data_IF_334995217683
#
_entry.id   IF_334995217683
#
_cell.length_a   1.000
_cell.length_b   1.000
_cell.length_c   1.000
_cell.angle_alpha   90.00
_cell.angle_beta   90.00
_cell.angle_gamma   90.00
#
_symmetry.space_group_name_H-M   'P 1'
#
loop_
_entity.id
_entity.type
_entity.pdbx_description
1 polymer ?
#
# COMPACT_ATOMS: atom_id res chain seq x y z
N UNK A 1 9.15 11.11 -30.08
CA UNK A 1 7.92 10.09 -29.29
C UNK A 1 7.83 9.48 -28.88
N UNK A 2 8.43 8.01 -29.51
CA UNK A 2 8.60 6.38 -28.89
C UNK A 2 9.67 6.66 -28.03
N UNK A 3 10.94 7.43 -28.27
CA UNK A 3 11.89 6.94 -27.40
C UNK A 3 11.57 7.54 -25.95
N UNK A 4 11.10 9.09 -26.01
CA UNK A 4 10.86 10.09 -25.08
C UNK A 4 9.58 8.94 -23.85
N UNK A 5 8.38 8.54 -24.54
CA UNK A 5 7.53 7.45 -24.21
C UNK A 5 8.38 6.41 -23.29
N UNK A 6 9.03 5.84 -23.81
CA UNK A 6 10.13 4.94 -23.30
C UNK A 6 10.69 5.38 -22.00
N UNK A 7 11.39 6.59 -22.33
CA UNK A 7 12.29 6.97 -20.98
C UNK A 7 11.36 7.75 -19.50
N UNK A 8 9.61 8.09 -20.07
CA UNK A 8 9.22 8.51 -19.01
C UNK A 8 8.24 7.43 -18.58
N UNK A 9 8.27 6.33 -19.25
CA UNK A 9 8.12 5.01 -18.26
C UNK A 9 8.81 4.35 -17.72
N UNK A 10 10.29 4.19 -17.96
CA UNK A 10 11.19 3.91 -17.08
C UNK A 10 11.13 4.90 -15.55
N UNK A 11 11.22 6.22 -16.00
CA UNK A 11 11.15 6.81 -14.72
C UNK A 11 10.05 6.41 -14.06
N UNK A 12 8.66 6.38 -14.09
CA UNK A 12 7.67 5.92 -13.58
C UNK A 12 7.98 4.39 -12.75
N UNK A 13 8.07 3.54 -13.43
CA UNK A 13 8.10 2.00 -13.02
C UNK A 13 9.35 2.47 -12.03
N UNK A 14 10.60 3.27 -11.73
CA UNK A 14 11.72 3.34 -10.93
C UNK A 14 11.22 3.94 -9.54
N UNK A 15 9.68 5.01 -9.98
CA UNK A 15 9.22 5.91 -8.95
C UNK A 15 8.39 4.91 -7.97
N UNK A 16 7.22 4.10 -9.00
CA UNK A 16 6.58 3.25 -8.70
C UNK A 16 7.70 1.99 -7.62
N UNK A 17 8.18 1.80 -8.24
CA UNK A 17 8.95 0.34 -7.61
C UNK A 17 9.77 1.09 -5.79
N UNK A 18 9.79 2.49 -5.89
CA UNK A 18 10.84 2.56 -4.72
C UNK A 18 9.60 2.94 -3.60
N UNK A 19 8.47 3.60 -4.01
CA UNK A 19 7.06 3.81 -3.67
C UNK A 19 6.26 2.47 -2.97
N UNK A 20 6.41 1.47 -3.97
CA UNK A 20 5.95 0.38 -3.13
C UNK A 20 6.50 0.01 -2.21
N UNK A 21 7.91 -0.29 -2.38
CA UNK A 21 8.77 -0.78 -1.48
C UNK A 21 8.68 -0.10 0.01
N UNK A 22 8.59 1.18 0.24
CA UNK A 22 8.32 2.20 1.14
C UNK A 22 6.85 1.93 1.85
N UNK A 23 6.21 1.95 0.97
CA UNK A 23 4.22 1.96 1.53
C UNK A 23 4.45 0.20 2.01
N UNK A 24 5.12 -0.75 1.44
CA UNK A 24 4.91 -2.25 1.78
C UNK A 24 5.85 -2.13 3.51
N UNK A 25 6.69 -1.88 3.88
CA UNK A 25 7.59 -1.81 4.36
C UNK A 25 6.96 -1.26 5.68
N UNK A 26 6.34 -0.05 5.55
CA UNK A 26 5.29 0.77 6.75
C UNK A 26 3.66 -0.61 6.94
N UNK A 27 3.37 -0.55 5.90
CA UNK A 27 2.08 -1.22 6.13
C UNK A 27 2.37 -2.52 7.03
N UNK A 28 3.43 -3.55 7.25
CA UNK A 28 4.21 -4.84 7.52
C UNK A 28 4.01 -4.63 8.61
N UNK A 29 5.03 -3.91 9.27
CA UNK A 29 5.26 -3.20 10.39
C UNK A 29 3.49 -2.93 11.53
N UNK A 30 3.22 -2.53 10.86
CA UNK A 30 2.22 -1.47 11.39
C UNK A 30 1.08 -2.83 11.57
N UNK A 31 0.88 -3.59 10.81
CA UNK A 31 -0.50 -4.79 10.97
C UNK A 31 0.45 -5.66 11.46
N UNK A 32 1.28 -5.94 11.51
CA UNK A 32 1.92 -6.81 12.94
C UNK A 32 1.74 -6.41 14.50
N UNK A 33 2.10 -5.10 14.28
CA UNK A 33 1.93 -4.64 16.01
C UNK A 33 0.33 -4.63 16.19
N UNK A 34 -0.66 -4.26 15.16
CA UNK A 34 -1.94 -4.36 15.11
C UNK A 34 -2.15 -6.07 15.21
N UNK A 35 -2.38 -6.83 14.62
CA UNK A 35 -2.18 -8.15 14.94
C UNK A 35 -2.15 -8.66 16.35
N UNK A 36 -0.50 -8.83 16.45
CA UNK A 36 -0.32 -8.69 17.73
C UNK A 36 -1.48 -8.41 18.91
N UNK A 37 -1.53 -6.93 19.12
CA UNK A 37 -2.66 -6.40 20.10
C UNK A 37 -3.71 -6.85 19.39
N UNK A 38 -4.35 -7.35 18.46
CA UNK A 38 -5.52 -7.40 18.36
C UNK A 38 -5.92 -9.37 18.32
N UNK A 39 -4.91 -10.23 18.91
CA UNK A 39 -5.02 -11.48 19.30
C UNK A 39 -5.12 -11.53 21.01
N UNK A 40 -5.12 -10.56 21.44
CA UNK A 40 -5.22 -9.99 23.13
C UNK A 40 -6.08 -9.37 23.19
N UNK A 41 -7.01 -8.19 22.76
CA UNK A 41 -7.64 -7.11 22.85
C UNK A 41 -8.07 -6.93 21.53
N UNK A 42 -9.27 -7.49 20.82
CA UNK A 42 -9.53 -7.62 19.81
C UNK A 42 -10.82 -6.32 19.28
N UNK A 43 -11.07 -6.15 20.49
CA UNK A 43 -12.27 -4.50 20.73
C UNK A 43 -12.14 -3.94 21.56
N UNK A 44 -10.47 -3.62 21.74
CA UNK A 44 -9.67 -2.93 22.15
C UNK A 44 -9.77 -1.31 21.31
N UNK A 45 -10.33 -0.06 21.16
CA UNK A 45 -10.49 1.16 20.20
C UNK A 45 -8.30 1.03 19.66
N UNK A 46 -8.12 1.29 18.61
CA UNK A 46 -6.97 1.94 18.25
C UNK A 46 -7.01 3.38 19.34
N UNK A 47 -5.15 3.38 18.84
CA UNK A 47 -4.97 4.92 19.13
C UNK A 47 -5.22 6.07 18.24
N UNK A 48 -5.07 7.07 18.41
CA UNK A 48 -5.29 8.01 17.39
C UNK A 48 -4.16 8.33 16.44
N UNK A 49 -2.88 7.68 17.32
CA UNK A 49 -1.38 7.70 15.91
C UNK A 49 -1.40 6.33 15.45
N UNK A 50 -2.25 5.73 15.43
CA UNK A 50 -2.38 4.25 15.03
C UNK A 50 -3.04 4.39 13.74
N UNK A 51 -4.30 5.29 13.92
CA UNK A 51 -5.28 5.53 13.19
C UNK A 51 -4.37 6.74 12.16
N UNK A 52 -4.14 7.47 12.78
CA UNK A 52 -2.79 8.64 11.50
C UNK A 52 -2.48 7.83 10.56
N UNK A 53 -1.21 7.36 11.17
CA UNK A 53 -0.36 6.10 10.43
C UNK A 53 -1.37 5.44 9.09
N UNK A 54 -2.45 4.76 9.77
CA UNK A 54 -3.27 3.87 8.87
C UNK A 54 -3.30 4.60 8.00
N UNK A 55 -4.53 6.10 8.08
CA UNK A 55 -4.82 6.72 7.00
C UNK A 55 -3.78 7.23 5.96
N UNK A 56 -2.44 7.69 6.40
CA UNK A 56 -1.05 7.92 5.82
C UNK A 56 -1.40 6.60 4.91
N UNK A 57 -1.11 5.61 5.43
CA UNK A 57 -1.12 4.46 4.57
C UNK A 57 -1.70 4.51 3.73
N UNK A 58 -3.12 4.21 3.56
CA UNK A 58 -4.34 4.58 2.88
C UNK A 58 -4.18 5.56 1.63
N UNK A 59 -3.69 6.63 2.06
CA UNK A 59 -3.44 7.84 0.83
C UNK A 59 -2.24 7.16 0.07
N UNK A 60 -1.18 7.25 0.42
CA UNK A 60 -0.02 6.47 -0.23
C UNK A 60 -0.26 5.45 -1.01
N UNK A 61 -0.80 4.54 -0.54
CA UNK A 61 -1.42 3.20 -1.72
C UNK A 61 -2.21 2.68 -2.49
N UNK A 62 -3.46 4.10 -2.18
CA UNK A 62 -4.36 4.88 -3.28
C UNK A 62 -3.76 5.58 -4.41
N UNK A 63 -2.66 6.49 -3.70
CA UNK A 63 -1.86 7.27 -5.05
C UNK A 63 -1.24 6.62 -5.66
N UNK A 64 -0.68 5.58 -5.26
CA UNK A 64 0.03 4.71 -5.99
C UNK A 64 -0.57 3.73 -7.26
N UNK A 65 -1.73 3.61 -6.65
CA UNK A 65 -2.57 2.68 -7.34
C UNK A 65 -3.79 3.40 -8.03
N UNK A 66 -3.68 4.54 -8.14
CA UNK A 66 -4.29 5.39 -8.89
C UNK A 66 -4.98 5.14 -10.10
N UNK A 67 -3.90 4.38 -10.69
CA UNK A 67 -4.00 4.40 -12.49
C UNK A 67 -4.48 2.69 -12.44
N UNK A 68 -4.52 1.97 -11.53
CA UNK A 68 -4.92 0.66 -11.88
C UNK A 68 -6.24 0.17 -11.31
N UNK A 69 -6.92 -0.40 -11.75
CA UNK A 69 -8.04 -1.55 -12.08
C UNK A 69 -8.06 -2.33 -11.03
N UNK A 70 -8.34 -1.85 -9.69
CA UNK A 70 -8.16 -2.66 -8.53
C UNK A 70 -9.58 -2.34 -7.63
N UNK A 71 -10.74 -2.82 -8.00
CA UNK A 71 -12.26 -2.66 -7.30
C UNK A 71 -11.73 -2.69 -5.70
N UNK A 72 -10.87 -3.45 -5.49
CA UNK A 72 -10.89 -3.82 -3.82
C UNK A 72 -10.15 -2.73 -3.58
N UNK A 73 -9.58 -2.21 -4.15
CA UNK A 73 -8.05 -1.09 -3.44
C UNK A 73 -9.07 0.16 -3.59
N UNK A 74 -9.62 0.44 -4.66
CA UNK A 74 -10.94 1.76 -4.42
C UNK A 74 -12.03 1.97 -3.15
N UNK A 75 -12.61 0.45 -2.42
CA UNK A 75 -13.40 0.25 -1.80
C UNK A 75 -12.46 0.79 -0.55
N UNK A 76 -11.39 0.64 -0.20
CA UNK A 76 -10.72 0.76 1.11
C UNK A 76 -10.65 2.67 1.17
N UNK A 77 -11.22 3.21 2.11
CA UNK A 77 -11.38 4.55 2.83
C UNK A 77 -10.83 4.88 3.29
N UNK A 78 -10.58 6.04 3.56
CA UNK A 78 -9.90 6.54 5.01
C UNK A 78 -11.22 6.77 6.03
N UNK A 79 -10.08 6.18 7.41
CA UNK A 79 -11.11 6.11 8.38
C UNK A 79 -11.65 7.53 8.78
N UNK A 80 -12.79 7.82 9.02
CA UNK A 80 -13.73 9.23 9.71
C UNK A 80 -14.19 8.37 10.92
N UNK A 81 -13.49 8.20 11.90
CA UNK A 81 -14.53 8.20 13.43
C UNK A 81 -15.74 8.92 13.33
N UNK A 82 -17.17 8.49 13.39
CA UNK A 82 -18.43 9.01 13.57
C UNK A 82 -18.53 9.14 15.28
N UNK A 83 -17.60 9.02 16.14
CA UNK A 83 -18.04 9.16 17.75
C UNK A 83 -16.71 7.70 18.35
N UNK A 84 -16.44 7.25 18.26
CA UNK A 84 -15.50 5.93 19.06
C UNK A 84 -14.50 5.49 17.88
N UNK A 85 -12.98 5.69 18.25
CA UNK A 85 -12.13 4.92 17.35
C UNK A 85 -12.43 3.78 16.76
N UNK A 86 -11.91 3.24 15.83
CA UNK A 86 -12.29 1.78 15.31
C UNK A 86 -11.72 0.78 16.44
N UNK A 87 -12.00 -0.48 15.85
CA UNK A 87 -11.60 -1.98 17.03
C UNK A 87 -10.23 -1.87 15.92
N UNK A 88 -9.73 -2.45 17.00
CA UNK A 88 -7.77 -3.16 16.49
C UNK A 88 -8.47 -4.21 15.32
N UNK A 89 -9.05 -5.40 16.11
CA UNK A 89 -10.15 -6.31 14.61
C UNK A 89 -10.58 -5.17 13.32
N UNK A 90 -11.06 -4.39 13.19
CA UNK A 90 -11.17 -3.28 11.84
C UNK A 90 -10.23 -3.38 11.25
N UNK A 91 -9.13 -2.70 11.77
CA UNK A 91 -7.83 -2.15 11.49
C UNK A 91 -6.81 -3.35 10.81
N UNK A 92 -6.78 -4.23 11.36
CA UNK A 92 -6.43 -5.74 10.87
C UNK A 92 -6.76 -5.92 9.32
N UNK A 93 -8.16 -5.87 9.16
CA UNK A 93 -8.64 -6.43 8.33
C UNK A 93 -8.23 -5.60 7.32
N UNK A 94 -8.62 -3.95 7.51
CA UNK A 94 -7.89 -2.99 6.56
C UNK A 94 -6.70 -3.01 5.94
N UNK A 95 -6.08 -3.34 6.85
CA UNK A 95 -4.40 -3.55 6.61
C UNK A 95 -3.95 -4.47 5.72
N UNK A 96 -5.06 -6.05 6.12
CA UNK A 96 -4.61 -7.15 5.40
C UNK A 96 -5.47 -6.68 3.71
N UNK A 97 -6.34 -5.67 3.63
CA UNK A 97 -6.68 -5.88 2.35
C UNK A 97 -5.93 -4.84 1.49
N UNK A 98 -4.99 -3.67 2.41
CA UNK A 98 -4.30 -2.79 1.79
C UNK A 98 -2.84 -3.39 1.47
N UNK A 99 -2.43 -4.49 2.02
CA UNK A 99 -1.57 -5.74 1.73
C UNK A 99 -1.31 -6.53 0.70
N UNK A 100 -2.76 -6.94 0.69
CA UNK A 100 -3.66 -7.54 -0.42
C UNK A 100 -3.11 -6.94 -1.71
N UNK A 101 -3.36 -5.47 -1.96
CA UNK A 101 -3.57 -4.49 -2.85
C UNK A 101 -2.47 -4.09 -3.36
N UNK A 102 -1.52 -4.17 -2.37
CA UNK A 102 0.04 -4.20 -2.82
C UNK A 102 0.98 -5.42 -3.17
N UNK A 103 0.56 -6.16 -2.98
CA UNK A 103 0.69 -7.65 -3.51
C UNK A 103 0.24 -7.99 -4.78
N UNK A 104 -0.79 -7.73 -5.47
CA UNK A 104 -1.31 -7.10 -6.65
C UNK A 104 -0.21 -6.60 -7.83
N UNK A 105 -0.34 -5.39 -6.94
CA UNK A 105 0.53 -4.28 -7.95
C UNK A 105 1.84 -4.90 -7.97
N UNK A 106 2.62 -5.19 -7.38
CA UNK A 106 4.07 -6.16 -7.27
C UNK A 106 3.99 -6.81 -8.22
N UNK A 107 2.70 -7.99 -8.40
CA UNK A 107 2.64 -9.29 -9.24
C UNK A 107 2.55 -8.49 -10.77
N UNK A 108 1.93 -7.86 -10.79
CA UNK A 108 2.02 -7.34 -12.12
C UNK A 108 3.16 -6.37 -12.41
N UNK A 109 3.83 -5.68 -12.70
CA UNK A 109 5.26 -5.21 -12.38
C UNK A 109 6.31 -5.75 -12.07
N UNK A 110 6.23 -7.16 -11.53
CA UNK A 110 7.48 -7.95 -11.02
C UNK A 110 8.81 -8.19 -12.70
N UNK A 111 7.68 -8.47 -13.57
CA UNK A 111 8.91 -8.81 -14.86
C UNK A 111 9.76 -7.46 -15.00
N UNK A 112 8.79 -6.50 -15.44
CA UNK A 112 9.00 -4.79 -15.63
C UNK A 112 10.30 -4.59 -14.46
N UNK A 113 10.03 -4.52 -12.74
CA UNK A 113 11.46 -4.29 -12.19
C UNK A 113 11.98 -5.14 -12.22
N UNK A 114 12.06 -6.56 -12.61
CA UNK A 114 13.59 -6.96 -12.92
C UNK A 114 14.17 -6.97 -14.03
N UNK A 115 13.54 -6.55 -15.46
CA UNK A 115 13.92 -5.69 -16.52
C UNK A 115 14.90 -4.56 -16.00
N UNK A 116 13.96 -3.57 -15.26
CA UNK A 116 15.09 -2.43 -14.62
C UNK A 116 15.99 -2.69 -14.10
N UNK A 117 16.30 -3.80 -12.89
CA UNK A 117 17.28 -4.16 -12.21
C UNK A 117 18.56 -4.81 -13.38
N UNK A 118 17.94 -5.37 -14.08
CA UNK A 118 19.17 -5.72 -15.08
C UNK A 118 19.88 -4.89 -16.14
N UNK A 119 18.61 -3.35 -16.03
CA UNK A 119 19.57 -2.26 -17.36
C UNK A 119 19.29 -2.89 -18.58
N UNK A 120 18.08 -3.75 -18.51
CA UNK A 120 17.55 -4.31 -20.10
C UNK A 120 16.74 -3.20 -21.09
N UNK A 121 16.20 -2.14 -20.69
CA UNK A 121 15.51 -1.01 -20.67
C UNK A 121 16.62 -0.09 -21.39
N UNK A 122 18.15 -0.35 -21.48
CA UNK A 122 19.18 0.92 -21.60
C UNK A 122 20.09 -0.01 -22.78
N UNK A 123 19.51 -0.96 -23.55
CA UNK A 123 20.33 -1.34 -24.79
C UNK A 123 19.44 -1.58 -26.01
#
# INVERSE_FOLDING_TARGET
MKEEQTNEYITWLTEAKQRHHQIESVVFALYEEVDKLSRKWPTMPITQLTLNKTNKVIKSFKDLLKNEDDDFAEDINEIIPAGDLPEMRDLVLILSQVRAALGRFENKYQNEWRKLDRNEYYV
#
